data_IF_985338589300
#
_entry.id   IF_985338589300
#
_cell.length_a   1.000
_cell.length_b   1.000
_cell.length_c   1.000
_cell.angle_alpha   90.00
_cell.angle_beta   90.00
_cell.angle_gamma   90.00
#
_symmetry.space_group_name_H-M   'P 1'
#
loop_
_entity.id
_entity.type
_entity.pdbx_description
1 polymer ?
#
# COMPACT_ATOMS: atom_id res chain seq x y z
N UNK A 1 34.89 6.71 -1.78
CA UNK A 1 34.12 5.51 -1.97
C UNK A 1 33.82 5.24 -0.16
N UNK A 2 33.18 4.98 0.53
CA UNK A 2 33.12 4.78 1.93
C UNK A 2 31.22 4.16 1.82
N UNK A 3 31.28 2.71 1.82
CA UNK A 3 30.39 2.19 1.92
C UNK A 3 29.96 2.27 3.57
N UNK A 4 28.66 2.89 3.84
CA UNK A 4 27.96 2.68 5.24
C UNK A 4 27.43 1.32 4.85
N UNK A 5 27.81 0.43 5.78
CA UNK A 5 27.18 -0.40 6.39
C UNK A 5 26.12 -0.20 7.45
N UNK A 6 25.02 -0.32 7.04
CA UNK A 6 23.84 -0.69 8.00
C UNK A 6 23.95 -1.30 9.08
N UNK A 7 24.25 -0.98 10.12
CA UNK A 7 24.08 -1.81 11.34
C UNK A 7 22.75 -1.74 11.56
N UNK A 8 22.53 -3.08 11.64
CA UNK A 8 21.45 -3.56 12.12
C UNK A 8 21.25 -3.42 13.47
N UNK A 9 20.10 -2.14 14.07
CA UNK A 9 20.48 -1.46 15.56
C UNK A 9 20.06 -3.02 16.53
N UNK A 10 20.86 -3.38 17.39
CA UNK A 10 20.65 -4.25 17.95
C UNK A 10 18.68 -4.33 18.82
N UNK A 11 18.36 -5.63 18.94
CA UNK A 11 17.20 -6.11 19.47
C UNK A 11 16.87 -5.01 20.83
N UNK A 12 15.41 -4.76 20.58
CA UNK A 12 15.68 -3.97 22.34
C UNK A 12 15.14 -5.47 22.80
N UNK A 13 16.05 -4.88 24.33
CA UNK A 13 16.54 -5.84 25.20
C UNK A 13 14.98 -5.42 26.02
N UNK A 14 13.97 -6.26 26.45
CA UNK A 14 13.03 -6.22 27.50
C UNK A 14 13.32 -7.35 28.89
N UNK A 15 13.26 -6.14 29.81
CA UNK A 15 13.92 -6.42 31.10
C UNK A 15 12.32 -6.58 31.93
N UNK A 16 11.71 -7.54 32.46
CA UNK A 16 10.81 -7.51 33.60
C UNK A 16 11.61 -7.26 34.94
N UNK A 17 10.88 -5.89 35.16
CA UNK A 17 11.29 -5.76 36.84
C UNK A 17 10.37 -5.85 37.77
N UNK A 18 10.31 -7.27 38.37
CA UNK A 18 9.22 -7.01 39.50
C UNK A 18 9.63 -6.45 40.95
N UNK A 19 8.41 -5.40 40.57
CA UNK A 19 8.02 -4.28 41.87
C UNK A 19 7.70 -4.95 43.04
N UNK A 20 7.94 -4.17 44.05
CA UNK A 20 7.61 -4.56 45.82
C UNK A 20 6.57 -4.55 46.15
N UNK A 21 5.53 -4.44 45.36
CA UNK A 21 3.99 -3.54 46.07
C UNK A 21 3.33 -4.83 44.66
N UNK A 22 3.61 -5.49 43.85
CA UNK A 22 2.44 -6.62 43.07
C UNK A 22 2.11 -6.37 41.69
N UNK A 23 2.63 -5.10 41.26
CA UNK A 23 2.69 -4.39 39.79
C UNK A 23 3.73 -4.54 39.16
N UNK A 24 3.47 -5.17 37.69
CA UNK A 24 4.71 -5.44 37.23
C UNK A 24 5.29 -4.54 36.07
N UNK A 25 6.40 -4.00 36.21
CA UNK A 25 6.33 -2.87 35.23
C UNK A 25 7.67 -3.39 33.82
N UNK A 26 7.88 -3.08 33.03
CA UNK A 26 8.31 -3.32 32.00
C UNK A 26 9.26 -2.19 31.55
N UNK A 27 10.82 -2.40 31.35
CA UNK A 27 11.24 -1.74 30.67
C UNK A 27 11.74 -2.01 29.82
N UNK A 28 11.26 -1.12 27.92
CA UNK A 28 11.58 -1.36 27.49
C UNK A 28 13.09 -0.57 27.00
N UNK A 29 14.09 -1.06 26.45
CA UNK A 29 15.04 -0.24 26.33
C UNK A 29 15.61 -0.10 25.10
N UNK A 30 15.34 1.16 24.24
CA UNK A 30 15.24 1.19 22.43
C UNK A 30 16.45 2.12 22.62
N UNK A 31 16.98 2.45 21.19
CA UNK A 31 18.43 3.14 20.77
C UNK A 31 18.07 4.58 21.39
N UNK A 32 17.03 5.06 21.76
CA UNK A 32 16.94 6.33 22.16
C UNK A 32 16.64 6.78 23.76
N UNK A 33 16.70 5.10 24.34
CA UNK A 33 16.80 4.91 26.39
C UNK A 33 15.87 4.14 26.81
N UNK A 34 15.88 4.33 28.21
CA UNK A 34 14.77 3.06 28.76
C UNK A 34 13.75 4.03 28.95
N UNK A 35 12.39 3.09 28.75
CA UNK A 35 11.01 3.43 28.58
C UNK A 35 10.72 2.77 29.80
N UNK A 36 10.74 2.76 31.17
CA UNK A 36 10.00 1.97 31.75
C UNK A 36 8.33 2.12 31.71
N UNK A 37 7.59 0.90 31.52
CA UNK A 37 6.62 0.95 31.25
C UNK A 37 5.79 0.65 32.86
N UNK A 38 5.78 0.84 33.63
CA UNK A 38 4.51 0.71 34.61
C UNK A 38 2.85 0.09 34.03
N UNK A 39 2.34 -0.75 34.83
CA UNK A 39 1.24 -0.82 35.03
C UNK A 39 0.16 0.05 35.59
N UNK A 40 0.32 1.16 34.51
CA UNK A 40 -0.30 2.36 34.41
C UNK A 40 -1.50 2.20 33.30
N UNK A 41 -1.58 3.28 33.00
CA UNK A 41 -3.49 3.43 32.20
C UNK A 41 -2.97 2.88 30.61
N UNK A 42 -3.78 2.57 30.04
CA UNK A 42 -3.88 2.19 28.21
C UNK A 42 -3.02 2.92 27.48
N UNK A 43 -3.44 3.85 27.89
CA UNK A 43 -2.92 4.97 27.20
C UNK A 43 -0.81 4.94 26.89
N UNK A 44 -0.22 4.95 28.96
CA UNK A 44 1.19 4.67 28.57
C UNK A 44 1.30 3.30 28.18
N UNK A 45 1.04 2.16 28.36
CA UNK A 45 1.02 1.07 27.94
C UNK A 45 1.14 0.98 26.27
N UNK A 46 -0.02 1.17 25.78
CA UNK A 46 0.26 2.06 23.90
C UNK A 46 1.09 2.82 23.37
N UNK A 47 1.44 4.27 24.35
CA UNK A 47 2.37 4.64 24.03
C UNK A 47 3.75 4.06 23.82
N UNK A 48 4.47 3.03 25.19
CA UNK A 48 5.48 2.34 24.88
C UNK A 48 5.24 1.40 24.00
N UNK A 49 4.29 0.72 23.07
CA UNK A 49 4.44 -0.07 22.46
C UNK A 49 4.50 0.20 21.09
N UNK A 50 3.69 1.60 20.75
CA UNK A 50 4.31 1.84 19.78
C UNK A 50 5.52 2.71 19.63
N UNK A 51 6.54 2.50 20.89
CA UNK A 51 7.63 3.05 20.50
C UNK A 51 9.18 2.07 20.21
N UNK A 52 8.23 0.88 20.71
CA UNK A 52 8.90 -0.50 20.40
C UNK A 52 8.83 -0.68 18.78
N UNK A 53 7.26 -0.83 18.14
CA UNK A 53 6.94 -0.66 17.07
C UNK A 53 7.40 0.20 15.93
N UNK A 54 7.93 1.28 16.18
CA UNK A 54 8.75 1.76 15.36
C UNK A 54 9.86 1.63 15.45
N UNK A 55 10.60 0.82 15.65
CA UNK A 55 11.72 -0.22 15.56
C UNK A 55 11.96 -1.42 14.33
N UNK A 56 10.92 -1.88 14.27
CA UNK A 56 10.26 -3.25 13.57
C UNK A 56 9.46 -3.07 12.24
N UNK A 57 8.48 -2.13 12.31
CA UNK A 57 7.75 -1.64 11.43
C UNK A 57 8.13 -0.42 10.04
N UNK A 58 7.99 -0.78 9.13
CA UNK A 58 8.05 0.54 8.33
C UNK A 58 7.54 1.54 8.67
N UNK A 59 8.22 3.07 8.14
CA UNK A 59 7.91 4.15 8.75
C UNK A 59 6.10 4.77 8.64
N UNK A 60 5.92 4.27 6.72
CA UNK A 60 4.23 4.12 7.14
C UNK A 60 3.38 3.70 7.85
N UNK A 61 3.76 2.23 8.21
CA UNK A 61 3.41 1.13 9.05
C UNK A 61 2.89 1.86 10.24
N UNK A 62 3.92 2.42 11.01
CA UNK A 62 4.21 3.34 12.44
C UNK A 62 3.05 3.91 12.14
N UNK A 63 3.02 4.79 11.18
CA UNK A 63 2.27 6.25 11.05
C UNK A 63 0.35 5.79 10.82
N UNK A 64 0.62 4.64 10.52
CA UNK A 64 -0.87 3.82 10.52
C UNK A 64 -1.25 3.51 11.67
N UNK A 65 -0.45 3.10 12.47
CA UNK A 65 -0.58 2.31 13.77
C UNK A 65 -1.10 3.40 15.04
N UNK A 66 0.22 4.40 14.41
CA UNK A 66 0.19 5.77 15.82
C UNK A 66 -0.94 6.76 15.49
N UNK A 67 -1.92 6.52 14.60
CA UNK A 67 -2.79 7.23 13.96
C UNK A 67 -3.74 6.68 14.35
N UNK A 68 -4.10 5.10 14.41
CA UNK A 68 -5.46 4.54 14.51
C UNK A 68 -5.51 4.57 15.70
N UNK A 69 -4.30 4.06 16.63
CA UNK A 69 -4.41 4.52 17.85
C UNK A 69 -5.05 5.85 18.66
N UNK A 70 -4.06 6.73 18.41
CA UNK A 70 -4.20 8.04 18.86
C UNK A 70 -5.63 8.73 18.24
N UNK A 71 -6.56 8.54 17.21
CA UNK A 71 -7.49 9.01 16.90
C UNK A 71 -8.75 8.03 17.45
N UNK A 72 -8.41 7.09 17.66
CA UNK A 72 -9.75 6.11 17.54
C UNK A 72 -9.52 5.03 19.23
N UNK A 73 -8.51 4.84 19.68
CA UNK A 73 -8.55 3.84 20.70
C UNK A 73 -8.43 4.85 22.15
N UNK A 74 -7.56 5.93 22.19
CA UNK A 74 -6.92 6.72 23.02
C UNK A 74 -8.15 7.44 23.80
N UNK A 75 -9.02 7.48 23.37
CA UNK A 75 -10.39 8.63 23.37
C UNK A 75 -11.48 7.96 24.24
N UNK A 76 -11.34 6.29 24.35
CA UNK A 76 -11.91 5.62 24.59
C UNK A 76 -11.47 4.39 25.66
N UNK A 77 -10.64 3.85 25.71
CA UNK A 77 -9.93 2.96 26.20
C UNK A 77 -8.37 3.78 27.37
N UNK A 78 -8.02 4.77 26.64
CA UNK A 78 -6.78 5.38 27.43
C UNK A 78 -6.35 5.90 28.84
N UNK A 79 -7.57 5.88 29.24
CA UNK A 79 -7.82 6.70 30.41
C UNK A 79 -7.64 5.03 31.78
N UNK A 80 -8.17 3.58 31.06
CA UNK A 80 -8.24 3.16 31.52
C UNK A 80 -7.02 2.01 31.94
N UNK A 81 -6.85 1.48 33.11
CA UNK A 81 -5.64 1.10 33.51
C UNK A 81 -5.80 -0.27 32.20
N UNK A 82 -4.33 -0.70 32.52
CA UNK A 82 -4.19 -2.08 30.97
C UNK A 82 -5.18 -3.44 31.20
N UNK A 83 -4.95 -3.78 33.07
CA UNK A 83 -5.67 -4.69 33.00
C UNK A 83 -6.95 -4.98 33.35
N UNK A 84 -7.87 -2.87 32.76
CA UNK A 84 -9.45 -3.59 33.33
C UNK A 84 -9.72 -3.24 31.67
N UNK A 85 -9.11 -3.41 30.62
CA UNK A 85 -9.51 -3.24 29.76
C UNK A 85 -10.17 -4.69 29.28
N UNK A 86 -11.38 -4.49 28.73
CA UNK A 86 -12.53 -5.69 28.63
C UNK A 86 -12.92 -5.98 27.15
N UNK A 87 -13.38 -7.11 26.38
CA UNK A 87 -13.82 -7.29 25.19
C UNK A 87 -15.04 -6.12 24.90
N UNK A 88 -15.87 -6.36 25.64
CA UNK A 88 -16.85 -5.24 26.00
C UNK A 88 -16.57 -3.69 25.95
N UNK A 89 -15.67 -2.95 26.26
CA UNK A 89 -14.98 -1.87 26.00
C UNK A 89 -15.06 -1.72 24.33
N UNK A 90 -13.76 -2.97 23.92
CA UNK A 90 -13.87 -2.81 22.58
C UNK A 90 -14.78 -2.94 21.62
N UNK A 91 -15.73 -3.45 21.88
CA UNK A 91 -17.13 -3.78 21.59
C UNK A 91 -17.63 -2.64 21.10
N UNK A 92 -18.11 -1.56 22.42
CA UNK A 92 -18.60 -0.82 22.42
C UNK A 92 -17.49 0.55 21.69
N UNK A 93 -16.38 0.38 21.65
CA UNK A 93 -15.32 1.55 21.02
C UNK A 93 -15.60 1.06 19.27
N UNK A 94 -16.12 0.02 19.19
CA UNK A 94 -16.27 -0.81 17.21
C UNK A 94 -17.57 0.34 17.49
N UNK A 95 -18.47 0.13 18.17
CA UNK A 95 -19.91 0.53 17.98
C UNK A 95 -20.07 1.54 17.81
N UNK A 96 -19.17 2.33 18.65
CA UNK A 96 -19.59 3.99 18.92
C UNK A 96 -18.59 4.59 17.54
N UNK A 97 -17.33 3.92 17.35
CA UNK A 97 -16.56 4.69 16.27
C UNK A 97 -17.63 4.96 14.22
N UNK A 98 -18.43 3.32 14.72
CA UNK A 98 -19.41 3.09 13.24
C UNK A 98 -20.70 4.26 13.38
N UNK A 99 -21.29 4.31 14.54
CA UNK A 99 -22.71 4.88 14.96
C UNK A 99 -23.10 5.95 15.62
N UNK A 100 -21.64 6.68 16.54
CA UNK A 100 -22.66 7.87 17.01
C UNK A 100 -21.46 8.69 15.99
N UNK A 101 -20.47 8.59 15.58
CA UNK A 101 -19.30 9.69 15.42
C UNK A 101 -20.11 10.14 14.47
N UNK A 102 -19.97 11.30 14.07
CA UNK A 102 -19.78 11.78 12.68
C UNK A 102 -18.66 12.40 12.16
N UNK A 103 -18.12 12.24 10.79
CA UNK A 103 -18.84 11.28 9.79
C UNK A 103 -18.65 10.03 10.98
N UNK A 104 -19.26 8.86 10.07
CA UNK A 104 -18.73 7.47 10.92
C UNK A 104 -18.09 6.96 10.25
N UNK A 105 -17.24 5.98 11.32
CA UNK A 105 -16.05 5.68 10.71
C UNK A 105 -15.94 4.32 9.93
N UNK A 106 -15.17 4.16 8.94
CA UNK A 106 -15.70 2.86 7.75
C UNK A 106 -15.45 1.65 8.71
N UNK A 107 -16.62 0.77 8.65
CA UNK A 107 -16.17 -0.54 8.91
C UNK A 107 -15.13 -1.41 8.63
N UNK A 108 -14.30 -0.76 7.71
CA UNK A 108 -12.39 -1.52 7.08
C UNK A 108 -11.56 -0.49 8.04
N UNK A 109 -11.79 0.47 8.61
CA UNK A 109 -11.34 1.41 9.01
C UNK A 109 -11.13 0.46 10.98
N UNK A 110 -12.31 0.36 11.07
CA UNK A 110 -12.49 -0.16 12.38
C UNK A 110 -11.79 -2.05 12.38
N UNK A 111 -12.18 -2.64 11.80
CA UNK A 111 -11.46 -3.43 10.77
C UNK A 111 -9.83 -3.25 11.72
N UNK A 112 -8.90 -2.38 10.96
CA UNK A 112 -7.79 -2.16 11.03
C UNK A 112 -7.17 -1.82 12.43
N UNK A 113 -8.27 -1.06 13.29
CA UNK A 113 -8.24 -0.37 14.47
C UNK A 113 -7.51 -1.73 14.93
N UNK A 114 -9.33 -2.96 15.07
CA UNK A 114 -9.13 -3.92 15.56
C UNK A 114 -7.67 -4.89 15.32
N UNK A 115 -6.99 -4.75 14.27
CA UNK A 115 -5.87 -5.91 13.82
C UNK A 115 -4.61 -5.19 14.55
N UNK A 116 -4.48 -3.63 14.55
CA UNK A 116 -3.15 -2.88 15.46
C UNK A 116 -3.67 -3.20 17.10
N UNK A 117 -4.37 -3.66 17.53
CA UNK A 117 -4.79 -3.71 19.08
C UNK A 117 -4.81 -4.89 19.52
N UNK A 118 -5.19 -5.97 18.71
CA UNK A 118 -4.34 -7.58 18.19
C UNK A 118 -3.23 -7.38 18.64
N UNK A 119 -2.24 -6.74 17.80
CA UNK A 119 -0.82 -6.94 17.82
C UNK A 119 -0.48 -6.12 19.09
N UNK A 120 -0.88 -5.07 19.56
CA UNK A 120 -0.88 -4.65 20.87
C UNK A 120 -1.09 -5.44 21.71
N UNK A 121 -2.50 -5.77 22.55
CA UNK A 121 -2.50 -6.70 23.37
C UNK A 121 -2.06 -7.59 23.17
N UNK A 122 -1.78 -8.74 22.37
CA UNK A 122 -0.96 -9.57 22.10
C UNK A 122 0.63 -9.36 22.83
N UNK A 123 1.19 -8.31 22.49
CA UNK A 123 2.40 -7.99 22.98
C UNK A 123 2.18 -7.83 24.45
N UNK A 124 1.17 -7.38 25.07
CA UNK A 124 1.35 -7.22 26.44
C UNK A 124 1.57 -8.40 27.48
N UNK A 125 0.50 -9.36 26.45
CA UNK A 125 0.50 -11.19 27.03
C UNK A 125 1.98 -11.66 26.71
N UNK A 126 2.39 -11.01 25.86
CA UNK A 126 3.50 -11.88 25.46
C UNK A 126 5.12 -11.04 26.41
N UNK A 127 4.94 -9.91 26.97
CA UNK A 127 5.44 -9.07 28.19
C UNK A 127 5.24 -9.72 29.50
N UNK A 128 4.16 -10.45 29.59
CA UNK A 128 3.49 -10.97 31.24
C UNK A 128 2.67 -9.42 31.82
N UNK A 129 2.52 -8.49 30.79
CA UNK A 129 1.59 -7.56 31.68
C UNK A 129 0.40 -7.94 31.47
N UNK A 130 -0.20 -8.93 31.04
CA UNK A 130 -1.64 -9.51 30.85
C UNK A 130 -1.50 -11.09 30.80
N UNK A 131 -2.37 -11.51 31.64
CA UNK A 131 -2.70 -13.20 31.18
C UNK A 131 -3.16 -12.98 29.89
N UNK A 132 -3.87 -12.55 29.45
CA UNK A 132 -5.39 -13.04 28.22
C UNK A 132 -5.67 -11.79 27.30
N UNK A 133 -5.40 -11.38 26.46
CA UNK A 133 -5.78 -10.80 25.29
C UNK A 133 -7.12 -9.82 25.42
N UNK A 134 -7.72 -9.01 25.66
CA UNK A 134 -9.09 -8.54 25.55
C UNK A 134 -10.12 -8.43 24.00
N UNK A 135 -8.93 -8.78 23.21
CA UNK A 135 -9.04 -8.22 22.22
C UNK A 135 -9.77 -10.18 21.46
N UNK A 136 -9.02 -11.03 21.96
CA UNK A 136 -9.69 -12.46 22.08
C UNK A 136 -10.83 -12.25 21.62
N UNK A 137 -11.95 -11.72 22.73
CA UNK A 137 -13.28 -11.90 22.85
C UNK A 137 -14.28 -10.54 22.58
N UNK A 138 -13.79 -10.04 22.04
CA UNK A 138 -13.82 -8.66 20.28
C UNK A 138 -14.15 -9.46 19.40
N UNK A 139 -15.44 -8.91 18.55
CA UNK A 139 -15.87 -9.39 17.35
C UNK A 139 -15.63 -7.97 16.54
N UNK A 140 -14.71 -8.32 15.88
CA UNK A 140 -14.61 -7.02 14.62
C UNK A 140 -15.70 -6.83 13.73
N UNK A 141 -15.93 -5.62 12.98
CA UNK A 141 -16.95 -5.56 11.73
C UNK A 141 -16.47 -6.53 10.91
N UNK A 142 -17.04 -7.03 9.89
CA UNK A 142 -17.15 -7.46 8.78
C UNK A 142 -17.26 -6.60 7.46
N UNK A 143 -16.38 -6.09 7.07
CA UNK A 143 -16.36 -5.04 5.83
C UNK A 143 -17.03 -5.50 4.37
N UNK A 144 -18.20 -5.02 3.99
CA UNK A 144 -18.52 -5.27 2.69
C UNK A 144 -17.26 -4.65 1.68
N UNK A 145 -16.85 -5.99 1.27
CA UNK A 145 -15.54 -5.48 -0.03
C UNK A 145 -16.94 -5.17 -1.46
N UNK A 146 -16.71 -3.98 -1.53
CA UNK A 146 -17.15 -3.49 -2.95
C UNK A 146 -16.74 -4.06 -4.12
N UNK A 147 -17.07 -4.66 -5.01
CA UNK A 147 -16.48 -5.23 -6.73
C UNK A 147 -16.19 -4.25 -6.88
N UNK A 148 -14.90 -4.90 -7.21
CA UNK A 148 -13.41 -3.85 -8.22
C UNK A 148 -14.72 -3.02 -9.33
N UNK A 149 -14.54 -1.85 -9.52
CA UNK A 149 -15.11 -1.22 -10.96
C UNK A 149 -14.32 -1.98 -11.98
N UNK A 150 -14.94 -2.48 -12.95
CA UNK A 150 -13.84 -3.21 -13.95
C UNK A 150 -13.94 -1.64 -14.98
N UNK A 151 -12.38 -1.97 -14.91
CA UNK A 151 -11.82 -1.23 -15.89
C UNK A 151 -11.56 -2.07 -17.41
N UNK A 152 -12.70 -2.18 -18.52
CA UNK A 152 -12.71 -2.66 -19.65
C UNK A 152 -12.01 -1.82 -20.84
N UNK A 153 -11.59 -2.54 -21.74
CA UNK A 153 -10.67 -1.94 -22.99
C UNK A 153 -11.36 -0.42 -23.32
N UNK A 154 -12.90 -0.57 -23.51
CA UNK A 154 -13.53 0.74 -23.63
C UNK A 154 -13.13 1.83 -22.98
N UNK A 155 -13.58 1.46 -21.45
CA UNK A 155 -13.18 2.54 -20.34
C UNK A 155 -11.54 3.14 -20.22
N UNK A 156 -10.79 1.60 -20.40
CA UNK A 156 -9.25 2.54 -20.78
C UNK A 156 -8.95 3.35 -22.24
N UNK A 157 -9.71 2.91 -22.88
CA UNK A 157 -9.68 3.81 -24.07
C UNK A 157 -9.78 5.66 -23.77
N UNK A 158 -11.07 5.10 -23.33
CA UNK A 158 -12.09 7.00 -23.11
C UNK A 158 -11.22 7.54 -21.98
N UNK A 159 -10.34 6.99 -21.06
CA UNK A 159 -9.38 7.22 -20.09
C UNK A 159 -8.44 7.92 -20.83
N UNK A 160 -7.34 7.22 -21.70
CA UNK A 160 -6.43 7.59 -22.45
C UNK A 160 -6.79 8.89 -22.71
N UNK A 161 -8.00 8.53 -23.81
CA UNK A 161 -8.78 10.02 -25.10
C UNK A 161 -8.81 10.83 -23.95
N UNK A 162 -9.03 11.04 -22.51
CA UNK A 162 -9.40 12.32 -21.92
C UNK A 162 -8.25 12.79 -20.99
N UNK A 163 -7.74 12.04 -20.66
CA UNK A 163 -6.13 12.16 -20.44
C UNK A 163 -4.90 12.78 -21.33
N UNK A 164 -5.35 12.93 -22.39
CA UNK A 164 -4.37 13.49 -23.77
C UNK A 164 -4.32 15.30 -23.28
N UNK A 165 -2.80 15.40 -23.43
CA UNK A 165 -1.99 17.22 -23.04
C UNK A 165 -2.60 17.15 -21.84
N UNK A 166 -2.94 16.10 -20.63
CA UNK A 166 -2.80 16.67 -19.34
C UNK A 166 -1.89 16.34 -18.68
N UNK A 167 -1.46 16.72 -17.51
CA UNK A 167 -0.41 15.97 -16.44
C UNK A 167 -0.56 14.86 -15.77
N UNK A 168 -1.41 14.80 -15.93
CA UNK A 168 -1.84 13.24 -15.52
C UNK A 168 -1.94 12.07 -16.96
N UNK A 169 -1.68 12.25 -17.73
CA UNK A 169 -1.44 11.61 -19.17
C UNK A 169 -0.68 10.39 -19.39
N UNK A 170 0.74 10.41 -19.02
CA UNK A 170 1.63 9.70 -18.40
C UNK A 170 1.93 8.88 -17.54
N UNK A 171 0.68 8.88 -16.26
CA UNK A 171 1.15 8.14 -15.21
C UNK A 171 -0.43 7.68 -16.04
N UNK A 172 -1.04 7.89 -16.30
CA UNK A 172 -2.49 6.91 -17.04
C UNK A 172 -1.98 6.29 -18.04
N UNK A 173 -0.90 6.03 -18.96
CA UNK A 173 -0.60 5.87 -19.83
C UNK A 173 0.32 4.74 -19.05
N UNK A 174 1.20 4.62 -18.34
CA UNK A 174 2.05 3.82 -17.62
C UNK A 174 1.10 2.61 -16.89
N UNK A 175 0.34 3.31 -16.19
CA UNK A 175 -0.98 2.21 -15.21
C UNK A 175 -1.64 1.49 -16.27
N UNK A 176 -1.97 1.55 -17.21
CA UNK A 176 -2.69 0.76 -18.39
C UNK A 176 -1.91 0.30 -19.27
N UNK A 177 -0.75 0.39 -19.57
CA UNK A 177 0.23 -0.34 -20.09
C UNK A 177 0.93 -1.69 -19.58
N UNK A 178 1.17 -1.39 -17.98
CA UNK A 178 1.89 -2.15 -17.47
C UNK A 178 1.65 -2.75 -16.14
N UNK A 179 0.53 -2.00 -15.62
CA UNK A 179 0.10 -2.64 -14.33
C UNK A 179 0.69 -1.95 -13.26
N UNK A 180 1.64 -1.37 -13.18
CA UNK A 180 2.91 -1.09 -12.14
C UNK A 180 1.87 -0.55 -11.10
N UNK A 181 1.98 -0.44 -9.63
CA UNK A 181 1.67 0.19 -8.83
C UNK A 181 1.62 1.76 -8.75
N UNK A 182 1.17 2.79 -8.19
CA UNK A 182 1.23 4.61 -8.24
C UNK A 182 2.66 4.51 -8.12
N UNK A 183 3.16 4.31 -6.96
CA UNK A 183 4.44 4.34 -5.93
C UNK A 183 5.66 3.99 -7.03
N UNK A 184 5.05 3.19 -7.58
CA UNK A 184 6.36 2.35 -8.81
C UNK A 184 6.57 3.14 -10.22
N UNK A 185 5.06 3.31 -10.86
CA UNK A 185 5.28 4.58 -11.35
C UNK A 185 5.73 6.02 -11.48
N UNK A 186 5.57 6.49 -10.27
CA UNK A 186 5.99 7.90 -9.61
C UNK A 186 7.45 7.50 -9.05
N UNK A 187 7.98 6.83 -9.06
CA UNK A 187 9.74 6.33 -8.66
C UNK A 187 9.90 5.67 -9.41
N UNK A 188 9.72 5.44 -10.99
CA UNK A 188 10.14 4.53 -12.30
C UNK A 188 11.29 5.88 -12.77
N UNK A 189 12.52 5.90 -13.01
CA UNK A 189 13.71 6.51 -13.49
C UNK A 189 13.88 6.60 -14.96
N UNK A 190 14.85 7.05 -16.00
CA UNK A 190 15.08 7.02 -16.97
C UNK A 190 15.92 5.51 -17.29
N UNK A 191 17.22 5.86 -16.02
CA UNK A 191 17.97 4.40 -16.29
C UNK A 191 17.24 3.58 -15.83
N UNK A 192 15.96 3.29 -15.25
CA UNK A 192 15.40 2.00 -15.56
C UNK A 192 14.25 1.93 -16.21
N UNK A 193 14.59 2.15 -17.50
CA UNK A 193 14.07 2.06 -18.98
C UNK A 193 15.44 1.41 -19.57
N UNK A 194 15.41 0.77 -20.52
CA UNK A 194 16.24 0.55 -21.70
C UNK A 194 16.15 1.24 -22.73
N UNK A 195 17.37 1.48 -23.36
CA UNK A 195 17.27 2.47 -24.25
C UNK A 195 16.60 2.19 -25.58
N UNK A 196 15.60 1.31 -26.28
CA UNK A 196 14.86 0.83 -27.00
C UNK A 196 13.86 1.02 -26.33
N UNK A 197 13.20 1.47 -25.45
CA UNK A 197 11.97 1.76 -24.49
C UNK A 197 11.42 0.52 -24.35
N UNK A 198 11.78 -0.93 -24.35
CA UNK A 198 11.07 -1.90 -24.64
C UNK A 198 10.78 -2.92 -23.12
N UNK A 199 11.55 -2.33 -22.29
CA UNK A 199 11.43 -3.06 -20.75
C UNK A 199 11.99 -1.72 -19.58
N UNK A 200 11.32 -1.93 -18.31
CA UNK A 200 11.18 -0.81 -17.66
C UNK A 200 11.49 -2.01 -16.13
N UNK A 201 12.65 -1.65 -15.86
CA UNK A 201 12.69 -2.21 -14.65
C UNK A 201 12.50 -1.54 -12.81
N UNK A 202 11.38 -2.55 -12.45
CA UNK A 202 10.65 -1.63 -11.51
C UNK A 202 11.59 -1.94 -9.85
N UNK A 203 12.63 -1.20 -9.54
CA UNK A 203 13.73 -1.20 -8.62
C UNK A 203 13.28 -0.63 -7.13
N UNK A 204 12.49 0.40 -7.50
CA UNK A 204 11.85 1.70 -5.94
C UNK A 204 10.09 2.11 -6.10
N UNK A 205 9.90 2.13 -5.44
CA UNK A 205 8.36 3.28 -5.21
C UNK A 205 8.41 4.17 -4.27
N UNK A 206 7.82 5.17 -4.91
CA UNK A 206 7.57 6.10 -4.03
C UNK A 206 6.45 6.51 -3.04
N UNK A 207 6.59 6.61 -1.94
CA UNK A 207 5.69 6.45 -0.55
C UNK A 207 5.74 8.29 -0.05
N UNK A 208 4.66 8.02 0.17
CA UNK A 208 4.08 9.85 0.98
C UNK A 208 4.43 9.63 2.27
N UNK A 209 5.00 9.84 3.18
CA UNK A 209 5.07 10.16 4.63
C UNK A 209 4.82 11.71 5.20
N UNK A 210 4.63 11.62 6.55
CA UNK A 210 4.32 13.02 7.38
C UNK A 210 5.77 13.96 6.68
N UNK A 211 6.97 13.52 6.69
CA UNK A 211 8.11 14.11 6.55
C UNK A 211 8.11 14.37 5.11
N UNK A 212 7.55 13.91 4.10
CA UNK A 212 7.20 14.05 2.55
C UNK A 212 7.66 13.03 1.36
N UNK A 213 7.56 13.33 1.01
CA UNK A 213 8.04 12.24 -0.36
C UNK A 213 8.95 11.28 0.11
N UNK A 214 9.41 9.65 0.06
CA UNK A 214 10.39 9.29 0.31
C UNK A 214 10.92 7.82 -0.96
N UNK A 215 11.22 7.92 -1.20
CA UNK A 215 11.60 6.21 -1.81
C UNK A 215 11.82 5.15 -1.20
N UNK A 216 11.52 4.33 -1.28
CA UNK A 216 11.78 3.08 -0.66
C UNK A 216 12.31 1.85 -1.60
N UNK A 217 13.01 0.67 -1.19
CA UNK A 217 13.45 -0.36 -1.83
C UNK A 217 11.81 -1.35 -1.53
N UNK A 218 11.20 -2.02 -2.99
CA UNK A 218 10.65 -2.96 -3.01
C UNK A 218 10.16 -3.68 -1.45
N UNK A 219 9.26 -3.89 -1.17
CA UNK A 219 8.94 -4.88 0.17
C UNK A 219 9.43 -6.28 0.23
N UNK A 220 9.66 -6.84 -1.12
CA UNK A 220 9.97 -7.97 -1.44
C UNK A 220 10.75 -8.22 -2.59
N UNK A 221 11.67 -9.14 -2.89
CA UNK A 221 12.35 -9.47 -3.97
C UNK A 221 11.71 -9.78 -5.17
N UNK A 222 10.65 -10.43 -5.13
CA UNK A 222 9.51 -10.70 -6.38
C UNK A 222 8.93 -9.01 -6.79
N UNK A 223 9.51 -8.12 -5.78
CA UNK A 223 8.60 -6.71 -6.36
C UNK A 223 9.35 -6.08 -7.16
N UNK A 224 10.70 -6.78 -7.29
CA UNK A 224 11.70 -5.87 -7.97
C UNK A 224 11.72 -7.20 -9.32
N UNK A 225 11.43 -6.49 -10.44
CA UNK A 225 10.63 -7.27 -11.60
C UNK A 225 10.94 -6.22 -12.85
N UNK A 226 11.50 -6.77 -14.19
CA UNK A 226 11.61 -6.54 -15.15
C UNK A 226 10.05 -6.40 -15.98
N UNK A 227 9.33 -5.44 -16.55
CA UNK A 227 7.95 -5.47 -17.41
C UNK A 227 8.26 -5.04 -18.64
N UNK A 228 8.24 -5.80 -19.59
CA UNK A 228 8.12 -5.64 -20.82
C UNK A 228 6.82 -4.67 -21.17
N UNK A 229 7.46 -3.27 -21.88
CA UNK A 229 6.47 -2.30 -22.41
C UNK A 229 5.82 -2.49 -23.47
N UNK A 230 4.35 -2.35 -24.09
CA UNK A 230 3.89 -2.62 -25.55
C UNK A 230 4.08 -1.03 -25.85
N UNK A 231 4.57 -1.39 -27.36
CA UNK A 231 4.67 -0.18 -28.26
C UNK A 231 3.87 1.33 -28.55
N UNK A 232 2.75 1.13 -27.78
CA UNK A 232 1.76 2.12 -27.93
C UNK A 232 2.25 2.89 -26.70
N UNK A 233 2.94 2.79 -25.93
CA UNK A 233 3.76 3.45 -24.79
C UNK A 233 4.73 4.01 -25.39
N UNK A 234 5.24 4.00 -26.41
CA UNK A 234 6.85 4.94 -26.73
C UNK A 234 6.78 6.25 -27.20
N UNK A 235 5.91 6.26 -27.69
CA UNK A 235 5.42 8.07 -28.35
C UNK A 235 4.84 8.83 -26.98
N UNK A 236 4.45 8.17 -25.59
CA UNK A 236 4.52 8.82 -24.37
C UNK A 236 5.52 8.90 -24.08
N UNK A 237 6.35 8.23 -23.57
CA UNK A 237 7.98 8.26 -22.70
C UNK A 237 8.29 8.83 -24.07
N UNK A 238 8.88 9.52 -25.41
CA UNK A 238 9.34 10.09 -25.69
C UNK A 238 9.18 11.31 -25.63
N UNK A 239 7.44 12.09 -26.17
CA UNK A 239 7.07 13.22 -25.82
C UNK A 239 7.69 13.51 -24.22
N UNK A 240 7.57 12.84 -23.42
CA UNK A 240 7.50 13.10 -22.22
C UNK A 240 9.02 13.54 -21.86
N UNK A 241 10.26 13.02 -22.58
CA UNK A 241 11.68 13.12 -22.83
C UNK A 241 11.70 14.41 -23.22
N UNK A 242 11.10 14.71 -24.50
CA UNK A 242 11.42 15.93 -25.01
C UNK A 242 10.65 17.01 -24.21
N UNK A 243 9.69 16.41 -23.21
CA UNK A 243 9.24 18.10 -22.93
C UNK A 243 10.06 18.16 -21.44
N UNK A 244 10.33 17.14 -21.20
CA UNK A 244 11.16 17.30 -20.24
C UNK A 244 12.89 17.88 -19.65
N UNK A 245 13.27 17.60 -21.24
CA UNK A 245 14.56 18.58 -21.79
C UNK A 245 13.89 19.93 -22.33
N UNK A 246 13.09 20.32 -22.62
CA UNK A 246 12.73 22.00 -23.35
C UNK A 246 12.36 22.78 -21.42
N UNK A 247 11.53 22.06 -20.77
CA UNK A 247 11.45 22.72 -19.51
C UNK A 247 13.35 22.58 -18.97
N UNK A 248 14.06 21.60 -18.63
CA UNK A 248 15.00 21.48 -18.36
C UNK A 248 15.93 22.71 -18.98
N UNK A 249 15.79 23.03 -20.02
CA UNK A 249 16.67 24.21 -20.38
C UNK A 249 16.01 25.27 -20.06
N UNK A 250 14.57 25.43 -20.20
CA UNK A 250 14.35 26.83 -19.62
C UNK A 250 14.26 27.12 -18.34
N UNK A 251 14.56 26.08 -17.49
CA UNK A 251 14.49 26.29 -15.42
C UNK A 251 15.88 26.33 -15.36
N UNK A 252 16.87 25.54 -16.42
CA UNK A 252 18.12 26.21 -15.70
C UNK A 252 18.55 25.53 -14.27
N UNK A 253 18.73 25.93 -13.53
CA UNK A 253 19.88 25.79 -12.16
C UNK A 253 18.06 25.56 -11.18
N UNK A 254 16.94 25.75 -10.81
CA UNK A 254 15.67 25.67 -11.04
C UNK A 254 15.42 24.02 -11.25
N UNK A 255 15.62 23.79 -12.19
CA UNK A 255 15.53 22.22 -12.54
C UNK A 255 16.41 21.14 -11.56
N UNK A 256 15.04 20.34 -11.12
CA UNK A 256 15.75 19.05 -10.12
C UNK A 256 16.14 17.73 -11.08
N UNK A 257 17.66 17.65 -10.89
CA UNK A 257 18.39 16.36 -11.65
C UNK A 257 18.04 15.02 -10.66
N UNK A 258 16.33 14.85 -11.01
CA UNK A 258 15.81 13.20 -10.41
C UNK A 258 15.98 12.38 -11.37
N UNK A 259 16.30 12.25 -12.33
CA UNK A 259 16.26 11.00 -13.34
C UNK A 259 14.77 10.69 -13.27
N UNK A 260 13.42 11.30 -12.58
CA UNK A 260 11.98 10.36 -13.22
C UNK A 260 11.89 10.79 -14.27
N UNK A 261 10.91 9.63 -14.62
CA UNK A 261 10.23 9.42 -16.06
C UNK A 261 8.84 10.56 -15.70
N UNK A 262 8.30 10.71 -14.49
CA UNK A 262 7.11 11.33 -13.89
C UNK A 262 7.78 12.40 -13.21
N UNK A 263 7.37 13.74 -13.94
CA UNK A 263 8.10 14.19 -12.91
C UNK A 263 7.11 15.92 -12.52
N UNK A 264 7.25 16.85 -11.38
CA UNK A 264 5.99 17.72 -11.37
C UNK A 264 6.29 18.97 -12.28
N UNK A 265 7.04 18.83 -13.15
CA UNK A 265 7.16 19.96 -14.01
C UNK A 265 8.35 20.68 -13.60
N UNK A 266 9.26 20.38 -13.01
CA UNK A 266 10.89 21.25 -12.09
C UNK A 266 11.76 19.77 -12.26
N UNK A 267 11.56 18.21 -12.61
CA UNK A 267 12.27 17.84 -12.34
C UNK A 267 11.96 16.87 -10.68
N UNK A 268 11.18 17.33 -9.96
CA UNK A 268 10.85 17.09 -9.09
C UNK A 268 9.72 15.62 -8.53
N UNK A 269 9.60 15.24 -7.48
CA UNK A 269 8.90 13.98 -7.95
C UNK A 269 7.67 14.49 -7.35
N UNK A 270 6.44 13.96 -8.36
CA UNK A 270 4.82 13.97 -8.01
C UNK A 270 4.52 13.21 -6.65
N UNK A 271 4.06 14.21 -5.91
CA UNK A 271 3.46 13.46 -4.69
C UNK A 271 2.37 12.61 -4.98
N UNK A 272 2.56 11.13 -4.42
CA UNK A 272 1.26 10.01 -4.52
C UNK A 272 0.41 10.68 -4.17
N UNK A 273 -0.17 11.34 -3.11
CA UNK A 273 -0.97 12.39 -2.48
C UNK A 273 -1.55 13.10 -3.55
N UNK A 274 -0.92 14.22 -4.44
CA UNK A 274 -1.43 14.72 -5.53
C UNK A 274 -2.13 13.85 -6.76
N UNK A 275 -1.75 12.75 -7.03
CA UNK A 275 -1.58 12.10 -8.09
C UNK A 275 -3.02 11.43 -7.62
N UNK A 276 -3.66 11.13 -6.21
CA UNK A 276 -4.93 10.40 -6.09
C UNK A 276 -5.96 11.71 -5.57
N UNK A 277 -5.45 12.80 -5.15
CA UNK A 277 -6.29 13.83 -5.39
C UNK A 277 -6.35 14.70 -6.82
N UNK A 278 -6.29 14.58 -7.33
CA UNK A 278 -6.24 15.01 -9.32
C UNK A 278 -7.25 14.06 -9.81
N UNK A 279 -6.81 12.56 -9.24
CA UNK A 279 -7.41 11.64 -10.40
C UNK A 279 -9.51 11.74 -10.01
N UNK A 280 -9.68 11.51 -9.46
CA UNK A 280 -11.24 11.40 -9.27
C UNK A 280 -12.24 12.99 -9.30
N UNK A 281 -11.47 14.17 -9.47
CA UNK A 281 -11.67 14.90 -9.78
C UNK A 281 -11.53 15.27 -12.04
N UNK A 282 -10.24 14.38 -12.11
CA UNK A 282 -10.17 14.23 -13.74
C UNK A 282 -11.17 13.37 -14.29
N UNK A 283 -11.29 11.84 -13.57
CA UNK A 283 -13.02 11.21 -13.94
C UNK A 283 -14.32 12.21 -14.30
N UNK A 284 -14.83 13.08 -12.65
CA UNK A 284 -15.77 13.87 -12.80
C UNK A 284 -15.63 15.04 -13.86
N UNK A 285 -14.74 15.57 -14.36
CA UNK A 285 -14.51 16.44 -15.42
C UNK A 285 -14.56 16.01 -16.75
N UNK A 286 -14.16 14.91 -16.79
CA UNK A 286 -14.04 13.51 -18.27
C UNK A 286 -15.49 13.64 -18.57
N UNK A 287 -16.48 13.15 -17.87
CA UNK A 287 -17.79 12.24 -17.30
C UNK A 287 -17.59 10.85 -17.26
N UNK A 288 -16.60 10.74 -16.91
CA UNK A 288 -16.44 8.93 -16.53
C UNK A 288 -16.41 8.69 -15.72
N UNK A 289 -16.87 6.98 -15.62
CA UNK A 289 -17.43 6.53 -14.37
C UNK A 289 -16.57 6.82 -13.07
N UNK A 290 -16.51 6.78 -11.67
CA UNK A 290 -15.54 6.69 -10.76
C UNK A 290 -15.08 5.30 -10.48
N UNK A 291 -13.76 5.09 -10.85
CA UNK A 291 -12.77 4.41 -11.28
C UNK A 291 -11.53 4.56 -9.82
N UNK A 292 -11.02 4.11 -8.74
CA UNK A 292 -9.98 4.33 -8.34
C UNK A 292 -8.44 4.13 -9.24
N UNK A 293 -7.79 4.98 -9.08
CA UNK A 293 -6.07 4.81 -9.58
C UNK A 293 -5.44 3.89 -9.89
N UNK A 294 -5.71 2.78 -8.34
CA UNK A 294 -5.56 1.72 -8.40
C UNK A 294 -6.29 0.42 -8.88
N UNK A 295 -7.45 0.44 -9.92
CA UNK A 295 -8.40 -0.31 -10.57
C UNK A 295 -7.83 -0.25 -11.90
N UNK A 296 -6.95 0.69 -12.61
CA UNK A 296 -6.26 0.68 -13.39
C UNK A 296 -5.43 -0.72 -13.83
N UNK A 297 -4.85 -0.63 -12.06
CA UNK A 297 -4.08 -2.35 -12.21
C UNK A 297 -4.87 -3.33 -12.71
N UNK A 298 -6.04 -3.72 -11.80
CA UNK A 298 -6.91 -4.71 -11.94
C UNK A 298 -7.63 -4.49 -13.57
N UNK A 299 -7.84 -3.98 -14.50
CA UNK A 299 -8.02 -3.89 -15.29
C UNK A 299 -7.01 -4.42 -16.29
N UNK A 300 -5.80 -3.68 -16.10
CA UNK A 300 -4.70 -4.67 -16.67
C UNK A 300 -4.63 -5.96 -16.63
N UNK A 301 -4.92 -6.43 -15.41
CA UNK A 301 -4.47 -8.00 -15.45
C UNK A 301 -5.82 -8.49 -15.58
N UNK A 302 -7.31 -8.12 -15.57
CA UNK A 302 -8.44 -8.38 -16.23
C UNK A 302 -7.79 -8.80 -17.67
N UNK A 303 -7.51 -7.28 -18.61
CA UNK A 303 -7.23 -7.69 -20.28
C UNK A 303 -6.66 -8.59 -20.51
N UNK A 304 -5.51 -8.74 -19.47
CA UNK A 304 -4.16 -9.79 -19.90
C UNK A 304 -4.61 -11.18 -20.04
N UNK A 305 -5.64 -11.42 -18.95
CA UNK A 305 -5.86 -12.89 -18.80
C UNK A 305 -7.14 -13.17 -19.53
N UNK A 306 -8.10 -12.00 -19.82
CA UNK A 306 -9.27 -12.23 -20.82
C UNK A 306 -8.47 -12.40 -22.34
N UNK A 307 -7.35 -12.31 -22.58
CA UNK A 307 -6.44 -12.08 -23.99
C UNK A 307 -5.65 -13.64 -23.96
N UNK A 308 -6.23 -14.58 -22.81
CA UNK A 308 -5.40 -15.54 -22.84
C UNK A 308 -4.05 -15.57 -22.25
N UNK A 309 -3.22 -14.86 -21.64
CA UNK A 309 -2.21 -14.59 -20.96
C UNK A 309 -1.46 -15.82 -19.51
N UNK A 310 -1.40 -16.22 -19.55
CA UNK A 310 -1.56 -17.22 -18.28
C UNK A 310 -1.16 -16.78 -17.23
N UNK A 311 -2.04 -17.05 -16.45
CA UNK A 311 -1.96 -16.27 -14.84
C UNK A 311 -0.79 -15.89 -13.99
N UNK A 312 -0.06 -16.80 -14.22
CA UNK A 312 1.79 -16.80 -13.62
C UNK A 312 2.05 -15.38 -14.41
N UNK A 313 2.21 -15.52 -15.68
CA UNK A 313 3.05 -14.66 -16.12
C UNK A 313 2.17 -12.82 -15.55
N UNK A 314 0.62 -13.09 -15.58
CA UNK A 314 0.22 -11.36 -15.20
C UNK A 314 0.53 -11.55 -13.82
N UNK A 315 1.07 -12.59 -12.87
CA UNK A 315 1.12 -12.41 -11.60
C UNK A 315 2.45 -12.06 -11.54
N UNK A 316 3.68 -12.28 -11.95
CA UNK A 316 5.06 -11.82 -12.01
C UNK A 316 4.97 -10.24 -12.98
N UNK A 317 4.26 -10.23 -13.84
CA UNK A 317 4.05 -8.39 -14.38
C UNK A 317 3.53 -7.78 -13.04
N UNK A 318 2.93 -8.11 -12.95
CA UNK A 318 2.06 -7.68 -11.35
C UNK A 318 3.51 -7.64 -10.24
N UNK A 319 3.68 -8.21 -9.98
CA UNK A 319 4.93 -8.33 -8.92
C UNK A 319 3.79 -8.88 -7.79
N UNK A 320 3.30 -9.61 -7.74
CA UNK A 320 2.33 -10.21 -6.55
C UNK A 320 3.26 -11.52 -5.94
N UNK A 321 3.06 -11.46 -5.02
CA UNK A 321 3.62 -12.24 -3.65
C UNK A 321 3.39 -13.81 -4.10
N UNK A 322 2.35 -13.85 -4.45
CA UNK A 322 1.52 -15.20 -4.49
C UNK A 322 1.02 -15.38 -5.92
N UNK A 323 1.14 -16.23 -6.75
CA UNK A 323 -0.27 -16.40 -7.50
C UNK A 323 -1.51 -16.70 -7.54
N UNK A 324 -1.65 -17.08 -6.14
CA UNK A 324 -3.03 -17.27 -5.17
C UNK A 324 -3.66 -15.90 -5.67
N UNK A 325 -2.96 -14.91 -5.33
CA UNK A 325 -3.65 -13.08 -5.28
C UNK A 325 -4.04 -13.14 -6.31
N UNK A 326 -3.00 -13.27 -7.88
CA UNK A 326 -3.98 -13.12 -8.89
C UNK A 326 -5.08 -13.85 -9.08
N UNK A 327 -5.22 -15.51 -8.96
CA UNK A 327 -6.06 -16.47 -8.89
C UNK A 327 -7.53 -15.54 -7.87
N UNK A 328 -7.20 -15.75 -6.97
CA UNK A 328 -8.42 -15.11 -6.17
C UNK A 328 -9.20 -14.28 -6.44
N UNK A 329 -8.38 -12.83 -6.79
CA UNK A 329 -8.81 -11.44 -7.45
C UNK A 329 -9.55 -11.69 -8.93
N UNK A 330 -9.27 -12.35 -9.42
CA UNK A 330 -9.85 -12.62 -11.18
C UNK A 330 -9.96 -14.19 -11.69
N UNK A 331 -10.76 -14.58 -10.93
CA UNK A 331 -11.11 -16.13 -10.99
C UNK A 331 -12.74 -16.11 -11.87
N UNK A 332 -13.10 -14.29 -11.24
CA UNK A 332 -14.69 -14.84 -11.99
C UNK A 332 -14.82 -14.33 -13.49
N UNK A 333 -13.49 -13.90 -13.91
CA UNK A 333 -13.23 -12.74 -15.02
C UNK A 333 -12.87 -13.98 -16.20
N UNK A 334 -12.96 -15.16 -15.96
CA UNK A 334 -12.65 -16.55 -16.56
C UNK A 334 -13.85 -17.77 -16.52
N UNK A 335 -14.69 -17.44 -16.95
CA UNK A 335 -16.01 -18.30 -17.21
C UNK A 335 -15.71 -18.71 -18.42
N UNK A 336 -15.44 -19.56 -18.59
CA UNK A 336 -15.66 -20.59 -20.47
C UNK A 336 -14.21 -21.51 -20.15
N UNK A 337 -13.25 -21.03 -19.10
CA UNK A 337 -11.97 -21.54 -19.92
C UNK A 337 -11.80 -23.15 -19.58
N UNK A 338 -13.23 -23.78 -18.82
CA UNK A 338 -13.57 -25.21 -18.61
C UNK A 338 -14.31 -25.56 -20.14
N UNK A 339 -14.46 -24.91 -21.22
CA UNK A 339 -14.90 -25.02 -21.98
C UNK A 339 -13.81 -24.83 -22.94
N UNK A 340 -13.32 -23.99 -23.08
CA UNK A 340 -12.26 -23.62 -24.06
C UNK A 340 -10.98 -24.96 -23.84
N UNK A 341 -10.76 -25.43 -22.43
CA UNK A 341 -10.22 -26.47 -22.38
C UNK A 341 -10.60 -27.69 -22.81
N UNK A 342 -11.49 -28.48 -22.71
CA UNK A 342 -12.62 -28.93 -23.16
C UNK A 342 -12.39 -29.18 -24.61
N UNK A 343 -12.71 -28.09 -25.61
CA UNK A 343 -12.54 -28.12 -27.24
C UNK A 343 -10.98 -28.32 -27.39
N UNK A 344 -9.92 -27.79 -26.56
CA UNK A 344 -8.42 -28.06 -27.30
C UNK A 344 -8.64 -29.21 -26.78
N UNK A 345 -8.66 -30.36 -25.71
CA UNK A 345 -8.61 -31.52 -25.94
C UNK A 345 -9.54 -32.55 -26.72
N UNK A 346 -10.47 -31.61 -27.46
CA UNK A 346 -10.94 -32.71 -28.00
C UNK A 346 -10.50 -32.88 -29.40
N UNK A 347 -9.62 -31.20 -29.51
CA UNK A 347 -9.19 -31.36 -31.55
C UNK A 347 -7.64 -32.30 -31.17
N UNK A 348 -7.28 -32.96 -29.89
CA UNK A 348 -6.17 -33.76 -30.37
C UNK A 348 -6.86 -35.24 -30.68
N UNK A 349 -8.21 -35.27 -30.31
CA UNK A 349 -9.43 -36.41 -30.26
C UNK A 349 -9.87 -35.81 -31.78
N UNK A 350 -9.25 -36.20 -32.97
CA UNK A 350 -10.53 -35.86 -33.91
C UNK A 350 -11.48 -37.33 -34.23
N UNK A 351 -12.82 -37.46 -33.47
CA UNK A 351 -13.82 -37.88 -34.28
C UNK A 351 -13.86 -38.21 -35.53
N UNK A 352 -13.22 -38.79 -35.79
CA UNK A 352 -13.57 -39.40 -37.16
C UNK A 352 -14.55 -39.95 -38.03
#
# INVERSE_FOLDING_TARGET
MVIRLWRVAPEPTVTTLAAPQGRASVVIVTAQGETELRSGSTQDYLGGWLAHARCRVRARTYQGYEGLIRLYALPSIGELPLEDVRPLHLQSLYASLMNDRVPPISAGTVLNLHLVLTQAFGQAVRWGLLDRSPVTGAQPPRPRRPEPAVVDAELATRILAAARGQAIELPVAIAIATGMRRGEILGLRWRDLDEDLSVAHVRRTLQSTKAGAVFEDPKTRRSRRAVALPRFLHPYLSHQREDQDRRRAELGERWQETDLVVDAGDGAAVSPVNLSSVWPRFLRRAGLPHVRFHDLRHGHATLMLMRGVHPKVVSERLGHSSIGITLDTYSHVLPGMQAEAAQAFDALFPTG
#
